data_IF_683267334210
#
_entry.id   IF_683267334210
#
_cell.length_a   1.000
_cell.length_b   1.000
_cell.length_c   1.000
_cell.angle_alpha   90.00
_cell.angle_beta   90.00
_cell.angle_gamma   90.00
#
_symmetry.space_group_name_H-M   'P 1'
#
loop_
_entity.id
_entity.type
_entity.pdbx_description
1 polymer ?
#
# COMPACT_ATOMS: atom_id res chain seq x y z
N UNK A 1 -12.58 -5.68 -5.25
CA UNK A 1 -13.03 -7.42 -5.12
C UNK A 1 -11.90 -7.84 -4.35
N UNK A 2 -11.01 -7.14 -3.46
CA UNK A 2 -9.71 -8.14 -2.30
C UNK A 2 -9.66 -7.37 -0.91
N UNK A 3 -10.68 -6.69 -0.54
CA UNK A 3 -10.35 -6.82 0.57
C UNK A 3 -10.58 -7.98 2.12
N UNK A 4 -9.39 -8.77 2.52
CA UNK A 4 -9.78 -9.94 3.61
C UNK A 4 -10.69 -9.69 4.81
N UNK A 5 -10.78 -8.17 5.47
CA UNK A 5 -11.04 -8.05 6.27
C UNK A 5 -13.10 -8.29 6.89
N UNK A 6 -13.26 -9.06 7.80
CA UNK A 6 -14.04 -10.04 8.55
C UNK A 6 -15.35 -8.80 8.38
N UNK A 7 -15.62 -7.98 8.76
CA UNK A 7 -16.53 -7.12 8.45
C UNK A 7 -16.75 -6.77 7.11
N UNK A 8 -16.25 -6.77 5.78
CA UNK A 8 -15.83 -5.95 4.65
C UNK A 8 -16.96 -7.37 3.68
N UNK A 9 -16.48 -8.95 4.34
CA UNK A 9 -16.81 -10.36 3.80
C UNK A 9 -18.02 -10.54 4.44
N UNK A 10 -18.41 -10.39 6.04
CA UNK A 10 -19.52 -11.15 6.33
C UNK A 10 -21.08 -10.24 5.30
N UNK A 11 -20.31 -8.64 4.75
CA UNK A 11 -21.78 -8.10 3.85
C UNK A 11 -21.76 -8.85 2.54
N UNK A 12 -20.86 -9.98 2.82
CA UNK A 12 -21.15 -10.24 0.76
C UNK A 12 -19.86 -9.35 0.41
N UNK A 13 -19.15 -8.41 0.93
CA UNK A 13 -18.58 -7.73 0.02
C UNK A 13 -16.46 -7.74 -0.28
N UNK A 14 -16.25 -7.37 -0.92
CA UNK A 14 -14.81 -7.93 -0.90
C UNK A 14 -13.88 -8.53 -1.49
N UNK A 15 -13.29 -9.64 -0.65
CA UNK A 15 -12.82 -10.95 -1.43
C UNK A 15 -13.73 -12.17 -1.46
N UNK A 16 -15.32 -11.67 -0.69
CA UNK A 16 -16.35 -12.92 -0.75
C UNK A 16 -16.65 -13.36 -2.43
N UNK A 17 -16.50 -11.67 -2.68
CA UNK A 17 -17.06 -12.03 -4.71
C UNK A 17 -16.08 -12.72 -5.54
N UNK A 18 -14.92 -13.34 -5.18
CA UNK A 18 -14.18 -14.29 -5.39
C UNK A 18 -14.61 -15.75 -5.77
N UNK A 19 -15.48 -15.82 -4.73
CA UNK A 19 -16.76 -16.97 -4.51
C UNK A 19 -17.79 -17.30 -5.47
N UNK A 20 -18.23 -16.12 -6.01
CA UNK A 20 -18.96 -16.10 -7.04
C UNK A 20 -19.11 -14.79 -7.89
N UNK A 21 -18.13 -15.55 -8.87
CA UNK A 21 -18.04 -14.85 -10.04
C UNK A 21 -18.99 -14.18 -11.01
N UNK A 22 -20.61 -14.83 -10.71
CA UNK A 22 -20.97 -14.18 -11.46
C UNK A 22 -21.65 -13.06 -10.61
N UNK A 23 -21.76 -12.90 -9.69
CA UNK A 23 -22.27 -11.88 -8.63
C UNK A 23 -21.22 -10.99 -8.66
N UNK A 24 -19.99 -11.33 -9.08
CA UNK A 24 -18.74 -10.06 -9.21
C UNK A 24 -18.96 -9.63 -10.47
N UNK A 25 -19.30 -10.24 -11.41
CA UNK A 25 -20.10 -9.59 -13.08
C UNK A 25 -21.17 -8.77 -12.69
N UNK A 26 -22.36 -9.42 -12.01
CA UNK A 26 -23.31 -8.48 -11.84
C UNK A 26 -22.82 -6.82 -11.08
N UNK A 27 -22.22 -7.06 -10.26
CA UNK A 27 -21.67 -5.68 -9.38
C UNK A 27 -20.80 -4.87 -10.78
N UNK A 28 -19.98 -5.31 -11.15
CA UNK A 28 -19.24 -4.61 -12.12
C UNK A 28 -19.88 -4.03 -13.14
N UNK A 29 -21.07 -4.60 -13.69
CA UNK A 29 -21.38 -4.15 -15.07
C UNK A 29 -22.97 -3.37 -14.16
N UNK A 30 -23.07 -3.55 -13.02
CA UNK A 30 -23.88 -2.33 -12.87
C UNK A 30 -23.38 -1.02 -12.32
N UNK A 31 -22.24 -1.06 -11.87
CA UNK A 31 -21.37 0.19 -11.67
C UNK A 31 -20.53 0.98 -13.13
N UNK A 32 -20.39 -0.12 -13.63
CA UNK A 32 -19.98 0.04 -15.26
C UNK A 32 -20.96 1.59 -15.71
N UNK A 33 -22.58 0.46 -15.55
CA UNK A 33 -23.72 1.43 -16.30
C UNK A 33 -23.78 2.62 -15.66
N UNK A 34 -23.87 2.38 -13.98
CA UNK A 34 -24.01 4.03 -13.64
C UNK A 34 -23.56 4.89 -14.08
N UNK A 35 -22.39 4.68 -14.46
CA UNK A 35 -21.34 5.91 -14.25
C UNK A 35 -20.64 6.08 -15.90
N UNK A 36 -20.44 7.57 -15.78
CA UNK A 36 -19.24 7.51 -16.98
C UNK A 36 -17.70 7.59 -17.42
N UNK A 37 -17.91 7.63 -16.19
CA UNK A 37 -16.07 7.93 -16.00
C UNK A 37 -15.59 6.04 -15.78
N UNK A 38 -14.43 6.19 -16.24
CA UNK A 38 -13.62 4.55 -16.43
C UNK A 38 -13.63 4.45 -14.37
N UNK A 39 -14.36 2.48 -14.66
CA UNK A 39 -14.78 1.43 -13.74
C UNK A 39 -13.61 0.91 -13.57
N UNK A 40 -12.12 0.84 -12.41
CA UNK A 40 -11.76 -0.06 -12.34
C UNK A 40 -11.96 -1.28 -11.16
N UNK A 41 -11.40 -2.34 -11.31
CA UNK A 41 -11.46 -3.46 -10.33
C UNK A 41 -10.19 -4.24 -9.84
N UNK A 42 -10.01 -4.19 -8.68
CA UNK A 42 -8.95 -4.49 -7.49
C UNK A 42 -9.22 -5.85 -7.14
N UNK A 43 -8.60 -7.19 -7.64
CA UNK A 43 -8.74 -8.45 -7.34
C UNK A 43 -7.58 -9.10 -6.36
N UNK A 44 -7.64 -10.36 -5.69
CA UNK A 44 -6.70 -11.21 -5.15
C UNK A 44 -6.26 -12.41 -5.84
N UNK A 45 -5.75 -13.49 -5.85
CA UNK A 45 -5.93 -14.49 -6.76
C UNK A 45 -7.18 -15.94 -6.38
N UNK A 46 -7.56 -15.29 -5.46
CA UNK A 46 -9.30 -16.32 -5.07
C UNK A 46 -9.31 -16.15 -4.00
N UNK A 47 -10.15 -17.26 -3.20
CA UNK A 47 -10.76 -17.28 -1.82
C UNK A 47 -9.76 -17.73 -1.01
N UNK A 48 -8.86 -19.11 -1.55
CA UNK A 48 -7.85 -19.85 -0.83
C UNK A 48 -6.83 -20.27 -1.89
N UNK A 49 -6.08 -21.64 -1.35
CA UNK A 49 -5.66 -22.15 -2.52
C UNK A 49 -6.15 -22.92 -3.24
N UNK A 50 -7.32 -23.61 -3.17
CA UNK A 50 -7.80 -24.85 -3.39
C UNK A 50 -8.96 -23.85 -4.55
N UNK A 51 -9.41 -22.25 -4.50
CA UNK A 51 -10.30 -22.06 -5.26
C UNK A 51 -9.12 -20.45 -5.55
N UNK A 52 -8.33 -20.80 -6.23
CA UNK A 52 -7.63 -19.83 -7.31
C UNK A 52 -8.07 -19.56 -8.63
N UNK A 53 -9.23 -18.93 -8.69
CA UNK A 53 -9.80 -18.79 -10.22
C UNK A 53 -9.60 -17.21 -10.63
N UNK A 54 -8.61 -16.94 -10.26
CA UNK A 54 -8.13 -15.23 -10.98
C UNK A 54 -8.00 -15.33 -12.26
N UNK A 55 -7.63 -16.09 -13.35
CA UNK A 55 -7.89 -16.11 -14.50
C UNK A 55 -9.07 -16.41 -14.84
N UNK A 56 -10.17 -16.78 -14.15
CA UNK A 56 -11.59 -16.75 -14.74
C UNK A 56 -12.14 -15.48 -14.38
N UNK A 57 -11.87 -15.29 -13.24
CA UNK A 57 -12.65 -13.41 -12.84
C UNK A 57 -12.00 -12.40 -13.84
N UNK A 58 -11.12 -12.91 -14.07
CA UNK A 58 -10.48 -11.69 -14.94
C UNK A 58 -10.65 -11.72 -15.95
N UNK A 59 -10.92 -12.64 -16.96
CA UNK A 59 -11.31 -12.62 -18.72
C UNK A 59 -13.07 -12.20 -18.08
N UNK A 60 -13.87 -13.07 -17.10
CA UNK A 60 -15.09 -12.54 -16.71
C UNK A 60 -15.32 -10.65 -16.74
N UNK A 61 -14.99 -10.44 -15.60
CA UNK A 61 -14.42 -8.75 -15.48
C UNK A 61 -14.47 -7.96 -16.44
N UNK A 62 -13.31 -8.24 -17.73
CA UNK A 62 -12.81 -7.25 -18.91
C UNK A 62 -14.09 -7.63 -19.76
N UNK A 63 -14.74 -8.07 -19.74
CA UNK A 63 -16.41 -8.54 -20.11
C UNK A 63 -17.17 -7.66 -20.01
N UNK A 64 -17.36 -7.14 -18.66
CA UNK A 64 -18.29 -6.49 -18.24
C UNK A 64 -17.99 -4.99 -18.32
N UNK A 65 -17.40 -4.50 -18.96
CA UNK A 65 -16.78 -3.38 -20.02
C UNK A 65 -15.31 -2.20 -18.48
N UNK A 66 -15.11 -3.26 -17.36
CA UNK A 66 -14.28 -2.27 -16.98
C UNK A 66 -13.10 -2.36 -17.44
N UNK A 67 -12.24 -0.95 -17.17
CA UNK A 67 -11.38 -0.35 -18.30
C UNK A 67 -9.50 -0.32 -17.25
N UNK A 68 -9.90 -1.31 -16.44
CA UNK A 68 -8.69 -1.64 -16.08
C UNK A 68 -8.48 -2.70 -14.23
N UNK A 69 -7.42 -3.47 -14.18
CA UNK A 69 -7.75 -4.47 -13.08
C UNK A 69 -6.45 -4.22 -12.55
N UNK A 70 -6.72 -4.68 -11.21
CA UNK A 70 -5.14 -4.38 -10.19
C UNK A 70 -5.41 -5.88 -9.55
N UNK A 71 -4.37 -6.59 -9.66
CA UNK A 71 -3.85 -7.97 -8.94
C UNK A 71 -3.06 -8.17 -7.79
N UNK A 72 -3.98 -8.36 -6.90
CA UNK A 72 -2.48 -8.66 -5.32
C UNK A 72 -1.77 -10.39 -5.91
N UNK A 73 -0.97 -10.39 -6.13
CA UNK A 73 -0.40 -12.01 -6.06
C UNK A 73 -0.48 -12.70 -4.34
N UNK A 74 -1.77 -12.97 -3.91
CA UNK A 74 -1.92 -13.60 -2.62
C UNK A 74 -3.41 -14.04 -3.05
N UNK A 75 -3.92 -15.32 -2.83
CA UNK A 75 -5.12 -15.45 -2.26
C UNK A 75 -5.60 -14.63 -0.70
N UNK A 76 -7.03 -15.02 -0.35
CA UNK A 76 -7.38 -13.91 0.37
C UNK A 76 -7.29 -15.04 1.97
N UNK A 77 -6.96 -16.33 1.95
CA UNK A 77 -6.38 -16.63 3.13
C UNK A 77 -5.04 -16.72 3.38
N UNK A 78 -4.22 -16.10 2.59
CA UNK A 78 -2.56 -15.75 2.76
C UNK A 78 -2.57 -14.83 3.62
N UNK A 79 -3.47 -13.79 3.65
CA UNK A 79 -3.56 -12.45 3.87
C UNK A 79 -2.16 -11.63 3.24
N UNK A 80 -1.30 -11.95 4.08
CA UNK A 80 -0.14 -11.12 4.15
C UNK A 80 1.39 -11.79 3.98
N UNK A 81 1.04 -13.22 3.79
CA UNK A 81 1.96 -14.11 4.07
C UNK A 81 1.45 -15.53 3.18
N UNK A 82 2.39 -16.36 2.24
CA UNK A 82 3.55 -16.07 1.86
C UNK A 82 4.23 -14.65 1.23
N UNK A 83 5.42 -14.72 0.17
CA UNK A 83 5.43 -14.04 -0.93
C UNK A 83 4.37 -14.37 -2.34
N UNK A 84 4.03 -12.81 -2.95
CA UNK A 84 3.27 -12.76 -3.71
C UNK A 84 3.37 -13.23 -5.00
N UNK A 85 2.57 -14.14 -5.29
CA UNK A 85 2.99 -15.04 -6.97
C UNK A 85 2.83 -14.17 -7.67
N UNK A 86 3.94 -13.40 -8.46
CA UNK A 86 3.90 -12.65 -9.80
C UNK A 86 4.04 -13.42 -11.14
N UNK A 87 4.18 -14.35 -10.58
CA UNK A 87 3.31 -15.30 -11.98
C UNK A 87 2.28 -15.60 -12.29
N UNK A 88 1.48 -15.76 -11.80
CA UNK A 88 0.06 -16.07 -11.32
C UNK A 88 -0.50 -14.66 -12.12
N UNK A 89 0.43 -12.83 -11.50
CA UNK A 89 -0.18 -11.67 -11.89
C UNK A 89 0.28 -11.62 -13.40
N UNK A 90 1.70 -12.79 -14.38
CA UNK A 90 1.84 -12.23 -15.49
C UNK A 90 0.30 -13.37 -16.17
N UNK A 91 0.45 -14.16 -15.30
CA UNK A 91 -0.99 -15.23 -16.54
C UNK A 91 -1.98 -14.04 -16.47
N UNK A 92 -2.55 -13.35 -15.59
CA UNK A 92 -3.60 -12.52 -15.76
C UNK A 92 -3.34 -11.15 -16.81
N UNK A 93 -2.30 -10.52 -16.61
CA UNK A 93 -1.57 -10.10 -17.56
C UNK A 93 -1.44 -10.38 -19.17
N UNK A 94 -1.66 -11.48 -19.03
CA UNK A 94 -1.27 -12.29 -20.63
C UNK A 94 -2.80 -12.86 -21.22
N UNK A 95 -3.94 -12.88 -20.44
CA UNK A 95 -5.34 -13.36 -20.39
C UNK A 95 -6.54 -12.42 -20.93
N UNK A 96 -5.99 -11.00 -20.67
CA UNK A 96 -7.15 -9.83 -20.85
C UNK A 96 -6.12 -8.93 -21.55
N UNK A 97 -7.04 -7.96 -22.25
CA UNK A 97 -6.47 -6.70 -23.12
C UNK A 97 -6.33 -5.04 -22.48
N UNK A 98 -7.64 -5.19 -21.08
CA UNK A 98 -7.51 -4.15 -20.54
C UNK A 98 -5.75 -3.95 -20.09
N UNK A 99 -5.72 -2.57 -19.47
CA UNK A 99 -4.16 -2.64 -18.50
C UNK A 99 -4.64 -3.05 -17.60
N UNK A 100 -3.55 -4.14 -16.66
CA UNK A 100 -3.08 -4.59 -15.50
C UNK A 100 -1.96 -3.86 -14.45
N UNK A 101 -2.33 -3.38 -13.25
CA UNK A 101 -2.02 -3.30 -12.23
C UNK A 101 -1.12 -4.47 -11.52
N UNK A 102 0.05 -5.14 -11.05
CA UNK A 102 0.61 -5.47 -10.41
C UNK A 102 0.74 -5.13 -8.90
N UNK A 103 -0.17 -5.68 -7.98
CA UNK A 103 0.72 -5.45 -6.48
C UNK A 103 0.65 -6.84 -5.89
N UNK A 104 2.04 -6.51 -5.00
CA UNK A 104 2.54 -7.27 -4.21
C UNK A 104 4.09 -7.04 -3.38
N UNK A 105 4.31 -6.69 -2.17
CA UNK A 105 6.07 -6.95 -1.86
C UNK A 105 6.60 -6.12 -2.42
N UNK A 106 6.31 -5.19 -2.82
CA UNK A 106 7.47 -4.10 -3.78
C UNK A 106 7.68 -2.98 -2.53
N UNK A 107 8.87 -2.79 -1.94
CA UNK A 107 9.69 -2.27 -1.06
C UNK A 107 10.90 -1.19 -1.32
N UNK A 108 10.71 -1.78 -3.05
CA UNK A 108 12.28 -0.35 -3.24
C UNK A 108 11.71 -0.30 -4.58
N UNK A 109 12.17 0.89 -5.54
CA UNK A 109 12.18 0.86 -6.75
C UNK A 109 12.65 0.01 -8.04
N UNK A 110 13.94 -0.72 -7.44
CA UNK A 110 14.23 -1.96 -8.02
C UNK A 110 13.23 -2.98 -8.61
N UNK A 111 12.80 -3.23 -6.91
CA UNK A 111 11.88 -4.55 -7.69
C UNK A 111 10.63 -4.28 -8.10
N UNK A 112 9.83 -3.17 -7.82
CA UNK A 112 9.22 -2.54 -8.46
C UNK A 112 9.31 -2.45 -10.59
N UNK A 113 10.34 -2.16 -10.77
CA UNK A 113 10.73 -2.38 -12.09
C UNK A 113 11.26 -3.38 -12.55
N UNK A 114 11.49 -4.39 -11.23
CA UNK A 114 11.81 -6.01 -11.78
C UNK A 114 10.64 -6.26 -12.12
N UNK A 115 10.11 -6.46 -11.42
CA UNK A 115 8.39 -6.89 -10.88
C UNK A 115 7.60 -6.68 -12.48
N UNK A 116 7.95 -5.19 -12.93
CA UNK A 116 6.91 -4.87 -14.39
C UNK A 116 7.50 -5.63 -15.20
N UNK A 117 8.71 -5.61 -15.57
CA UNK A 117 9.52 -5.96 -16.39
C UNK A 117 9.39 -8.03 -16.62
N UNK A 118 9.36 -8.23 -15.46
CA UNK A 118 9.29 -9.77 -15.38
C UNK A 118 7.84 -10.14 -15.62
N UNK A 119 6.91 -9.62 -15.06
CA UNK A 119 4.87 -9.89 -15.89
C UNK A 119 4.42 -9.14 -16.43
N UNK A 120 5.19 -8.32 -16.95
CA UNK A 120 4.97 -7.87 -18.39
C UNK A 120 3.72 -6.62 -18.09
N UNK A 121 3.05 -6.42 -16.82
CA UNK A 121 2.35 -5.53 -15.93
C UNK A 121 2.33 -4.09 -16.63
N UNK A 122 1.45 -3.52 -17.15
CA UNK A 122 1.18 -1.93 -17.31
C UNK A 122 2.12 -0.97 -16.23
N UNK A 123 1.29 -1.24 -14.88
CA UNK A 123 1.44 -0.58 -13.98
C UNK A 123 1.72 -1.92 -12.39
N UNK A 124 2.72 -0.68 -11.58
CA UNK A 124 2.75 -1.38 -10.18
C UNK A 124 1.72 -0.94 -9.17
N UNK A 125 1.72 -1.27 -7.99
CA UNK A 125 0.64 -0.62 -7.12
C UNK A 125 1.37 -1.17 -5.96
N UNK A 126 2.15 -0.02 -5.22
CA UNK A 126 2.80 0.06 -4.00
C UNK A 126 1.81 0.11 -2.64
N UNK A 127 1.95 -0.49 -1.54
CA UNK A 127 0.85 -0.96 -0.60
C UNK A 127 1.93 -1.00 0.56
N UNK A 128 2.44 -1.58 1.31
CA UNK A 128 2.84 -1.60 2.89
C UNK A 128 4.40 -0.95 2.47
N UNK A 129 4.92 -0.93 1.81
CA UNK A 129 5.91 -0.79 1.47
C UNK A 129 6.31 1.14 1.48
N UNK A 130 5.18 1.77 1.18
CA UNK A 130 5.40 2.94 1.66
C UNK A 130 5.39 3.64 2.63
N UNK A 131 4.52 2.82 3.57
CA UNK A 131 4.58 2.80 5.14
C UNK A 131 5.76 3.85 5.74
N UNK A 132 5.63 4.82 6.15
CA UNK A 132 7.00 5.47 6.82
C UNK A 132 7.93 5.35 5.69
N UNK A 133 7.49 5.74 4.52
CA UNK A 133 8.98 6.21 3.25
C UNK A 133 7.68 6.11 2.07
N UNK A 134 7.52 7.63 2.36
CA UNK A 134 6.44 7.89 1.21
C UNK A 134 6.88 8.57 -0.12
N UNK A 135 8.51 8.77 0.36
CA UNK A 135 9.29 8.88 -0.96
C UNK A 135 9.57 7.67 -1.45
N UNK A 136 9.40 6.53 -1.58
CA UNK A 136 9.23 5.14 -2.34
C UNK A 136 8.95 5.68 -3.55
N UNK A 137 7.29 6.62 -3.68
CA UNK A 137 6.72 6.76 -4.40
C UNK A 137 7.07 7.41 -5.70
N UNK A 138 8.12 8.04 -5.28
CA UNK A 138 8.70 9.22 -6.26
C UNK A 138 9.64 8.49 -6.61
N UNK A 139 10.54 7.48 -5.82
CA UNK A 139 11.49 7.30 -6.50
C UNK A 139 11.29 5.91 -7.28
N UNK A 140 9.90 5.24 -7.14
CA UNK A 140 9.50 4.35 -8.31
C UNK A 140 8.87 4.85 -9.19
N UNK A 141 8.35 6.16 -9.21
CA UNK A 141 8.05 7.09 -10.58
C UNK A 141 9.29 7.83 -11.65
N UNK A 142 10.12 7.67 -10.87
CA UNK A 142 11.30 8.69 -11.64
C UNK A 142 12.10 7.13 -12.35
N UNK A 143 12.40 6.20 -11.78
CA UNK A 143 13.05 5.01 -12.17
C UNK A 143 11.86 4.07 -13.18
N UNK A 144 10.78 4.08 -12.85
CA UNK A 144 9.69 3.13 -14.34
C UNK A 144 9.85 3.91 -15.45
N UNK A 145 9.27 5.44 -15.31
CA UNK A 145 9.02 6.36 -16.49
C UNK A 145 10.33 7.06 -17.15
N UNK A 146 11.04 7.22 -15.68
CA UNK A 146 12.44 8.34 -17.06
C UNK A 146 13.94 7.80 -16.39
N UNK A 147 14.10 6.18 -16.18
CA UNK A 147 15.37 5.37 -15.99
C UNK A 147 15.84 6.41 -15.31
N UNK A 148 15.44 7.30 -14.38
CA UNK A 148 16.39 7.92 -12.85
C UNK A 148 16.31 7.16 -11.81
N UNK A 149 17.28 6.94 -10.96
CA UNK A 149 17.10 6.75 -9.39
C UNK A 149 17.87 8.36 -8.83
N UNK A 150 16.43 8.22 -8.21
CA UNK A 150 16.80 8.89 -7.06
C UNK A 150 16.83 8.88 -5.70
N UNK A 151 18.33 9.70 -5.24
CA UNK A 151 18.70 9.07 -3.57
C UNK A 151 17.61 9.27 -3.00
N UNK A 152 17.92 8.15 -1.74
CA UNK A 152 16.82 8.71 -0.27
C UNK A 152 17.35 9.81 0.21
N UNK A 153 15.91 10.17 0.91
CA UNK A 153 15.93 11.24 1.45
C UNK A 153 17.06 11.42 2.90
N UNK A 154 17.89 12.59 2.69
CA UNK A 154 18.51 13.26 4.25
C UNK A 154 17.46 13.24 5.34
N UNK A 155 17.89 13.21 6.48
CA UNK A 155 16.94 13.16 7.84
C UNK A 155 16.30 14.38 8.08
N UNK A 156 17.02 15.38 7.14
CA UNK A 156 15.73 16.75 7.57
C UNK A 156 15.22 16.87 6.45
N UNK A 157 15.24 16.21 5.16
CA UNK A 157 13.96 16.51 4.51
C UNK A 157 13.10 15.02 4.65
N UNK A 158 13.36 14.04 5.49
CA UNK A 158 12.58 13.30 5.77
C UNK A 158 12.00 13.87 7.08
N UNK A 159 12.12 14.54 8.19
CA UNK A 159 11.54 14.96 8.52
C UNK A 159 10.57 16.43 7.96
N UNK A 160 10.68 16.61 7.31
CA UNK A 160 10.33 17.89 6.16
C UNK A 160 8.94 17.38 5.78
N UNK A 161 9.15 16.19 4.89
CA UNK A 161 7.82 15.25 4.01
C UNK A 161 7.12 14.80 5.33
N UNK A 162 7.73 14.62 6.39
CA UNK A 162 6.40 13.78 7.52
C UNK A 162 6.39 14.96 8.49
N UNK A 163 5.90 16.40 8.09
CA UNK A 163 5.68 17.41 8.62
C UNK A 163 4.71 17.89 7.75
N UNK A 164 4.78 17.46 6.15
CA UNK A 164 3.91 18.16 5.17
C UNK A 164 3.11 16.81 5.18
N UNK A 165 3.30 15.98 4.90
CA UNK A 165 2.01 14.94 5.60
C UNK A 165 0.93 15.60 7.00
N UNK A 166 1.78 15.82 7.88
CA UNK A 166 0.90 16.15 9.25
C UNK A 166 0.41 17.09 8.95
N UNK A 167 0.90 18.73 8.12
CA UNK A 167 0.17 19.83 7.84
C UNK A 167 -1.31 19.37 6.96
N UNK A 168 -1.15 18.43 6.07
CA UNK A 168 -2.19 18.10 5.17
C UNK A 168 -2.68 17.59 6.01
N UNK A 169 -2.78 16.80 7.13
CA UNK A 169 -3.67 15.55 7.57
C UNK A 169 -4.53 16.76 8.50
N UNK A 170 -3.95 17.80 9.76
CA UNK A 170 -4.84 18.84 10.59
C UNK A 170 -5.78 19.60 9.83
N UNK A 171 -5.21 19.99 8.97
CA UNK A 171 -5.93 21.04 7.35
C UNK A 171 -7.25 20.34 7.50
N UNK A 172 -7.10 18.70 7.05
CA UNK A 172 -8.30 17.92 6.59
C UNK A 172 -9.29 17.35 7.53
N UNK A 173 -8.95 16.72 8.84
CA UNK A 173 -9.29 16.50 9.74
C UNK A 173 -9.73 17.45 10.88
N UNK A 174 -9.12 18.26 11.21
CA UNK A 174 -9.18 19.38 11.52
C UNK A 174 -7.67 19.10 12.90
N UNK A 175 -7.57 19.80 13.73
CA UNK A 175 -6.46 20.05 14.93
C UNK A 175 -6.22 18.48 15.72
N UNK A 176 -7.37 18.43 16.30
CA UNK A 176 -7.85 17.71 17.51
C UNK A 176 -7.76 16.16 16.96
N UNK A 177 -8.63 15.73 16.11
CA UNK A 177 -8.57 14.47 15.39
C UNK A 177 -7.65 14.17 14.65
N UNK A 178 -6.87 15.03 13.81
CA UNK A 178 -5.98 14.83 13.09
C UNK A 178 -4.99 15.05 13.70
N UNK A 179 -4.27 15.60 14.69
CA UNK A 179 -2.86 15.13 16.06
C UNK A 179 -3.08 13.47 15.75
N UNK A 180 -4.29 13.39 16.83
CA UNK A 180 -4.39 11.89 17.07
C UNK A 180 -4.37 10.76 15.95
N UNK A 181 -4.88 11.50 14.86
CA UNK A 181 -5.02 10.05 13.54
C UNK A 181 -3.46 10.11 13.32
N UNK A 182 -2.39 11.15 13.30
CA UNK A 182 -0.73 11.46 12.95
C UNK A 182 0.14 10.36 13.90
N UNK A 183 -0.09 10.46 15.18
CA UNK A 183 0.67 9.19 15.84
C UNK A 183 1.15 7.96 14.93
N UNK A 184 0.50 7.31 14.50
CA UNK A 184 0.87 6.09 13.96
C UNK A 184 2.24 6.28 12.34
N UNK A 185 1.44 7.56 11.80
CA UNK A 185 2.30 7.84 10.80
C UNK A 185 3.73 9.03 10.95
N UNK A 186 3.41 9.25 12.28
CA UNK A 186 4.91 9.74 12.38
C UNK A 186 5.78 8.99 12.89
N UNK A 187 5.31 7.60 13.83
CA UNK A 187 5.78 6.89 14.36
C UNK A 187 6.81 6.13 13.04
N UNK A 188 5.56 5.81 12.03
CA UNK A 188 6.21 4.96 10.63
C UNK A 188 7.24 6.24 10.00
N UNK A 189 7.42 7.58 9.98
CA UNK A 189 7.96 8.63 9.05
C UNK A 189 9.50 8.64 10.32
N UNK A 190 9.49 7.68 11.52
CA UNK A 190 10.57 7.91 12.44
C UNK A 190 11.10 7.10 12.95
N UNK A 191 11.53 5.95 11.85
CA UNK A 191 11.86 4.76 12.68
C UNK A 191 13.27 4.23 12.00
N UNK A 192 14.63 3.37 12.32
CA UNK A 192 15.36 2.78 11.73
C UNK A 192 16.17 3.24 12.26
N UNK A 193 16.65 4.42 13.35
CA UNK A 193 17.97 5.00 14.05
C UNK A 193 18.26 4.67 15.33
N UNK A 194 19.23 5.49 15.87
CA UNK A 194 19.59 5.36 16.96
C UNK A 194 19.12 6.17 17.97
N UNK A 195 18.32 6.79 19.29
CA UNK A 195 17.13 7.32 19.70
C UNK A 195 15.95 7.37 19.10
N UNK A 196 15.66 6.43 18.16
CA UNK A 196 14.05 6.84 18.02
C UNK A 196 13.04 5.88 18.88
N UNK A 197 13.71 5.43 20.27
CA UNK A 197 13.01 5.21 21.44
C UNK A 197 12.18 6.45 21.70
N UNK A 198 12.87 7.47 21.95
CA UNK A 198 12.32 8.78 22.49
C UNK A 198 10.70 9.05 22.26
N UNK A 199 11.32 9.08 20.82
CA UNK A 199 10.66 9.88 19.72
C UNK A 199 9.46 9.04 19.77
N UNK A 200 9.30 7.74 20.00
CA UNK A 200 7.89 6.66 19.46
C UNK A 200 7.22 7.08 20.72
N UNK A 201 7.63 7.33 22.33
CA UNK A 201 7.15 7.64 23.61
C UNK A 201 6.78 8.48 23.22
N UNK A 202 7.08 9.62 22.68
CA UNK A 202 6.82 11.12 22.47
C UNK A 202 5.04 10.97 21.56
N UNK A 203 5.87 10.49 20.67
CA UNK A 203 4.31 10.58 19.43
C UNK A 203 3.12 9.63 20.31
N UNK A 204 3.43 9.00 21.54
CA UNK A 204 2.03 8.36 21.75
C UNK A 204 1.07 9.15 22.63
N UNK A 205 1.64 10.24 23.17
CA UNK A 205 0.81 11.87 23.77
C UNK A 205 0.30 12.66 23.13
N UNK A 206 0.92 12.67 21.25
CA UNK A 206 0.69 13.91 20.39
C UNK A 206 -1.34 13.67 20.13
N UNK A 207 -1.42 14.97 20.95
CA UNK A 207 -2.96 15.35 20.73
C UNK A 207 -3.43 16.54 19.98
N UNK A 208 -2.14 17.47 19.95
CA UNK A 208 -2.61 18.55 19.32
C UNK A 208 -1.48 19.32 18.48
N UNK A 209 -1.51 19.80 17.56
CA UNK A 209 -0.89 20.87 16.70
C UNK A 209 1.07 20.84 17.31
N UNK A 210 0.83 21.54 18.04
CA UNK A 210 1.99 21.81 18.93
C UNK A 210 2.84 20.68 19.25
N UNK A 211 2.03 19.66 19.63
CA UNK A 211 2.46 18.47 20.45
C UNK A 211 3.35 17.45 19.32
N UNK A 212 2.92 17.54 17.82
CA UNK A 212 3.88 17.14 16.43
C UNK A 212 4.72 18.37 16.30
N UNK A 213 4.33 19.62 16.27
CA UNK A 213 5.63 20.40 16.37
C UNK A 213 7.09 20.16 17.24
N UNK A 214 6.90 19.72 18.46
CA UNK A 214 7.44 19.27 19.07
C UNK A 214 8.26 18.35 19.04
N UNK A 215 7.38 17.55 18.98
CA UNK A 215 8.23 15.70 18.35
C UNK A 215 9.28 15.90 17.01
N UNK A 216 8.30 16.79 16.39
CA UNK A 216 9.17 17.33 14.79
C UNK A 216 10.32 17.95 15.29
N UNK A 217 10.21 18.76 15.91
CA UNK A 217 11.93 19.70 16.61
C UNK A 217 12.50 18.87 17.28
N UNK A 218 12.47 17.82 18.03
CA UNK A 218 13.20 16.93 18.51
C UNK A 218 13.71 15.89 17.89
N UNK A 219 13.14 15.76 16.67
CA UNK A 219 13.37 14.65 15.37
C UNK A 219 14.51 15.45 14.75
N UNK A 220 14.77 16.90 14.37
CA UNK A 220 15.67 17.47 13.87
C UNK A 220 16.34 17.72 14.70
N UNK A 221 16.63 17.48 16.18
CA UNK A 221 17.73 17.41 16.61
C UNK A 221 18.97 16.52 17.09
N UNK A 222 18.03 15.45 16.36
CA UNK A 222 18.88 14.20 16.51
C UNK A 222 19.76 13.96 15.06
N UNK A 223 20.95 13.35 15.32
CA UNK A 223 21.45 13.13 14.33
C UNK A 223 21.84 11.66 14.52
N UNK A 224 21.00 10.95 13.71
CA UNK A 224 20.52 9.37 13.64
C UNK A 224 21.33 8.62 13.01
N UNK A 225 22.76 9.27 12.60
CA UNK A 225 23.46 8.30 11.68
C UNK A 225 23.24 7.45 10.31
N UNK A 226 23.49 6.17 10.03
CA UNK A 226 23.49 5.61 9.03
C UNK A 226 22.10 5.05 9.82
N UNK A 227 21.01 5.23 8.18
CA UNK A 227 19.36 4.52 8.95
C UNK A 227 19.51 3.36 8.43
N UNK A 228 19.55 2.32 10.13
CA UNK A 228 19.38 0.87 9.88
C UNK A 228 17.90 -0.03 9.02
N UNK A 229 18.20 -0.73 8.15
CA UNK A 229 17.17 -1.31 7.53
C UNK A 229 16.26 -2.36 8.09
N UNK A 230 15.19 -2.16 8.32
CA UNK A 230 13.88 -2.89 8.73
C UNK A 230 14.31 -3.90 9.05
N UNK A 231 14.85 -4.74 8.15
CA UNK A 231 15.33 -6.08 8.19
C UNK A 231 16.68 -6.65 9.47
N UNK A 232 17.05 -5.88 10.27
CA UNK A 232 17.96 -6.03 11.05
C UNK A 232 17.66 -5.16 12.30
N UNK A 233 16.67 -4.58 12.17
CA UNK A 233 15.85 -4.17 13.43
C UNK A 233 14.27 -5.36 14.14
N UNK A 234 14.33 -6.21 13.68
CA UNK A 234 13.15 -7.37 13.56
C UNK A 234 12.88 -7.86 15.02
N UNK A 235 13.96 -7.72 15.67
CA UNK A 235 13.72 -8.11 17.16
C UNK A 235 13.04 -7.28 18.14
N UNK A 236 12.45 -5.96 17.82
CA UNK A 236 11.74 -5.33 17.93
C UNK A 236 10.39 -4.52 17.82
N UNK A 237 9.98 -4.90 17.57
CA UNK A 237 8.77 -4.61 16.03
C UNK A 237 7.53 -5.21 16.51
N UNK A 238 7.30 -6.38 17.45
CA UNK A 238 6.20 -7.14 17.66
C UNK A 238 5.16 -6.58 18.28
N UNK A 239 5.35 -5.15 18.72
CA UNK A 239 4.35 -4.45 19.82
C UNK A 239 2.93 -3.73 19.12
N UNK A 240 3.13 -2.87 17.17
CA UNK A 240 1.96 -2.43 17.06
C UNK A 240 1.58 -2.37 16.32
N UNK A 241 0.99 -4.02 15.96
CA UNK A 241 -0.15 -4.47 15.42
C UNK A 241 -1.52 -5.05 16.45
N UNK A 242 -2.29 -4.38 17.04
CA UNK A 242 -3.64 -4.57 17.14
C UNK A 242 -3.76 -3.05 18.73
N UNK A 243 -4.84 -2.10 18.32
CA UNK A 243 -5.71 -1.20 19.23
C UNK A 243 -6.72 -1.01 17.72
#
# INVERSE_FOLDING_TARGET
MGCPVPKVVKTSGGSSLLRDPDRACRVATAVVEAVSIPVTVKIRLGWDFASRNYLEMATRLEATGIQGLAVHGRTRSQRYDPWADWRAIAEVKAAVSIPVAGSGDLRTPSEALQRKLESGVDAVMLGRGILGNLWLVRQTVALLNEGETVADLGWADQVALVRRHCDLVVAYYGPERGSRLLRKFIAWGLHGFRGAARLRSMVQSVSTPDDIDRVLGEALAIDPGARIPEGELAETAASCEAA
#
